data_IF_815181732449
#
_entry.id   IF_815181732449
#
_cell.length_a   1.000
_cell.length_b   1.000
_cell.length_c   1.000
_cell.angle_alpha   90.00
_cell.angle_beta   90.00
_cell.angle_gamma   90.00
#
_symmetry.space_group_name_H-M   'P 1'
#
loop_
_entity.id
_entity.type
_entity.pdbx_description
1 polymer ?
#
# COMPACT_ATOMS: atom_id res chain seq x y z
N UNK A 1 -19.90 9.57 -4.03
CA UNK A 1 -21.15 10.22 -3.58
C UNK A 1 -20.85 10.29 -1.72
N UNK A 2 -20.90 11.90 -1.76
CA UNK A 2 -20.70 12.14 -0.49
C UNK A 2 -21.81 12.06 1.05
N UNK A 3 -22.62 11.52 0.40
CA UNK A 3 -23.74 11.25 0.85
C UNK A 3 -23.65 9.92 1.58
N UNK A 4 -23.48 9.72 3.05
CA UNK A 4 -22.99 8.38 3.91
C UNK A 4 -24.52 7.73 3.94
N UNK A 5 -25.15 8.70 3.92
CA UNK A 5 -27.29 8.27 4.36
C UNK A 5 -28.07 7.76 2.61
N UNK A 6 -27.12 7.61 1.85
CA UNK A 6 -27.70 7.98 0.46
C UNK A 6 -28.96 8.76 -0.02
N UNK A 7 -29.21 9.15 -0.96
CA UNK A 7 -30.16 10.17 -1.05
C UNK A 7 -31.17 9.26 -1.79
N UNK A 8 -32.69 9.58 -1.38
CA UNK A 8 -34.14 9.39 -2.39
C UNK A 8 -34.21 10.45 -2.78
N UNK A 9 -33.98 10.86 -4.15
CA UNK A 9 -34.33 12.17 -4.79
C UNK A 9 -35.65 11.92 -5.36
N UNK A 10 -36.23 10.31 -5.80
CA UNK A 10 -37.40 9.91 -6.61
C UNK A 10 -38.55 10.44 -5.21
N UNK A 11 -38.60 10.48 -4.00
CA UNK A 11 -40.07 10.39 -3.57
C UNK A 11 -40.12 11.59 -2.85
N UNK A 12 -38.99 12.29 -2.28
CA UNK A 12 -39.18 13.55 -1.75
C UNK A 12 -38.57 14.63 -2.76
N UNK A 13 -39.52 15.05 -3.27
CA UNK A 13 -39.42 16.21 -4.42
C UNK A 13 -40.52 17.64 -3.65
N UNK A 14 -40.12 18.55 -4.15
CA UNK A 14 -40.66 19.62 -3.86
C UNK A 14 -41.81 19.94 -4.83
N UNK A 15 -42.76 20.86 -5.67
CA UNK A 15 -43.57 20.82 -6.59
C UNK A 15 -42.60 21.43 -7.59
N UNK A 16 -41.38 21.88 -7.53
CA UNK A 16 -40.61 22.41 -8.40
C UNK A 16 -39.49 21.14 -9.23
N UNK A 17 -39.77 19.82 -8.52
CA UNK A 17 -39.29 19.04 -8.89
C UNK A 17 -38.01 18.64 -8.33
N UNK A 18 -37.67 19.87 -7.16
CA UNK A 18 -35.84 19.55 -6.61
C UNK A 18 -36.27 19.00 -5.43
N UNK A 19 -35.08 18.21 -5.46
CA UNK A 19 -35.28 17.03 -4.14
C UNK A 19 -34.97 17.94 -2.77
N UNK A 20 -36.30 17.40 -2.00
CA UNK A 20 -36.81 18.75 -0.42
C UNK A 20 -35.23 17.78 0.44
N UNK A 21 -34.58 17.06 0.05
CA UNK A 21 -33.41 16.22 0.88
C UNK A 21 -32.25 16.78 0.27
N UNK A 22 -32.06 17.88 -0.72
CA UNK A 22 -31.23 17.60 -1.32
C UNK A 22 -30.41 19.17 -1.08
N UNK A 23 -29.15 19.76 -1.11
CA UNK A 23 -28.55 20.69 -1.29
C UNK A 23 -28.04 20.58 -2.39
N UNK A 24 -28.11 22.00 -3.47
CA UNK A 24 -27.73 22.38 -4.59
C UNK A 24 -25.91 21.89 -4.32
N UNK A 25 -25.35 21.22 -5.79
CA UNK A 25 -24.20 20.83 -5.54
C UNK A 25 -23.05 22.13 -5.73
N UNK A 26 -23.60 22.94 -6.58
CA UNK A 26 -22.89 24.47 -6.48
C UNK A 26 -23.56 25.25 -5.42
N UNK A 27 -22.76 26.20 -4.81
CA UNK A 27 -21.89 25.95 -4.85
C UNK A 27 -20.97 25.14 -3.68
N UNK A 28 -21.69 24.39 -2.61
CA UNK A 28 -21.76 23.78 -1.59
C UNK A 28 -20.75 22.28 -1.49
N UNK A 29 -21.05 21.41 -2.60
CA UNK A 29 -20.27 20.50 -2.82
C UNK A 29 -18.78 20.76 -3.89
N UNK A 30 -19.43 22.07 -4.65
CA UNK A 30 -17.68 22.32 -5.33
C UNK A 30 -17.13 23.09 -4.65
N UNK A 31 -17.19 23.37 -3.37
CA UNK A 31 -16.03 24.06 -2.58
C UNK A 31 -15.47 22.67 -2.03
N UNK A 32 -16.00 21.90 -1.12
CA UNK A 32 -15.73 20.36 -0.65
C UNK A 32 -14.65 19.89 -1.80
N UNK A 33 -14.54 19.77 -3.05
CA UNK A 33 -13.97 18.98 -4.10
C UNK A 33 -13.14 19.68 -4.07
N UNK A 34 -13.26 21.40 -4.41
CA UNK A 34 -11.73 22.25 -4.46
C UNK A 34 -10.93 21.70 -3.18
N UNK A 35 -11.54 22.04 -2.37
CA UNK A 35 -10.74 21.93 -1.08
C UNK A 35 -9.95 20.31 -0.84
N UNK A 36 -10.50 19.38 -1.43
CA UNK A 36 -9.97 18.22 -1.21
C UNK A 36 -8.59 18.05 -2.33
N UNK A 37 -9.41 18.80 -3.41
CA UNK A 37 -8.09 18.87 -4.24
C UNK A 37 -7.10 19.28 -3.81
N UNK A 38 -7.21 20.62 -3.23
CA UNK A 38 -6.13 21.27 -2.80
C UNK A 38 -5.30 20.64 -2.11
N UNK A 39 -6.00 20.00 -0.75
CA UNK A 39 -5.03 19.47 -0.15
C UNK A 39 -4.11 18.72 -0.70
N UNK A 40 -5.06 17.93 -1.40
CA UNK A 40 -4.41 16.55 -2.16
C UNK A 40 -3.46 17.09 -2.47
N UNK A 41 -3.19 18.27 -3.64
CA UNK A 41 -1.83 18.79 -4.77
C UNK A 41 -0.90 19.08 -3.55
N UNK A 42 -1.61 19.92 -2.57
CA UNK A 42 -1.03 20.34 -1.57
C UNK A 42 0.37 19.01 -1.09
N UNK A 43 0.27 18.08 -0.73
CA UNK A 43 0.59 17.22 -0.31
C UNK A 43 1.57 16.59 -1.28
N UNK A 44 0.71 16.46 -2.07
CA UNK A 44 1.86 15.49 -3.66
C UNK A 44 2.91 16.60 -3.99
N UNK A 45 2.75 18.25 -4.33
CA UNK A 45 3.64 18.68 -4.78
C UNK A 45 4.69 18.95 -3.62
N UNK A 46 4.46 18.92 -2.29
CA UNK A 46 5.45 19.06 -1.14
C UNK A 46 6.00 17.65 -1.04
N UNK A 47 5.66 16.54 -1.35
CA UNK A 47 6.77 15.32 -1.26
C UNK A 47 6.88 15.37 -2.95
N UNK A 48 6.51 15.65 -4.05
CA UNK A 48 7.41 15.32 -5.28
C UNK A 48 8.57 16.45 -5.50
N UNK A 49 8.29 17.56 -4.68
CA UNK A 49 9.61 18.76 -4.74
C UNK A 49 10.51 18.48 -3.58
N UNK A 50 10.40 18.00 -2.62
CA UNK A 50 10.80 17.99 -1.58
C UNK A 50 11.21 16.49 -0.80
N UNK A 51 10.51 15.89 -1.28
CA UNK A 51 10.99 14.74 -0.43
C UNK A 51 10.51 13.45 -1.86
N UNK A 52 11.06 13.23 -2.86
CA UNK A 52 10.68 12.60 -3.97
C UNK A 52 11.32 10.68 -3.77
N UNK A 53 12.17 10.54 -2.98
CA UNK A 53 12.45 9.28 -2.88
C UNK A 53 11.92 9.22 -1.30
N UNK A 54 11.95 9.45 -0.43
CA UNK A 54 11.43 9.34 0.91
C UNK A 54 12.30 8.00 1.85
N UNK A 55 13.59 8.23 1.39
CA UNK A 55 14.63 6.88 1.67
C UNK A 55 14.17 5.42 1.27
N UNK A 56 13.84 5.57 -0.14
CA UNK A 56 13.23 4.64 -0.94
C UNK A 56 11.70 3.67 -0.93
N UNK A 57 10.85 4.80 -0.12
CA UNK A 57 9.33 4.52 0.08
C UNK A 57 8.86 4.78 -1.01
N UNK A 58 9.13 6.19 -2.27
CA UNK A 58 8.46 6.35 -3.27
C UNK A 58 9.27 5.85 -4.64
N UNK A 59 10.26 5.80 -4.43
CA UNK A 59 11.01 5.34 -5.53
C UNK A 59 12.18 4.67 -4.99
N UNK A 60 12.08 3.65 -5.45
CA UNK A 60 13.15 2.15 -5.26
C UNK A 60 14.30 2.37 -6.08
N UNK A 61 15.23 1.97 -5.72
CA UNK A 61 16.74 2.04 -5.75
C UNK A 61 17.16 1.10 -6.92
N UNK A 62 16.09 -0.07 -7.24
CA UNK A 62 16.47 -0.83 -7.95
C UNK A 62 16.07 -0.07 -9.68
N UNK A 63 15.12 1.03 -9.48
CA UNK A 63 14.89 1.83 -10.97
C UNK A 63 16.40 2.33 -11.23
N UNK A 64 17.26 3.02 -10.50
CA UNK A 64 18.47 3.60 -10.61
C UNK A 64 19.55 2.50 -11.31
N UNK A 65 19.38 1.13 -11.37
CA UNK A 65 20.25 0.79 -11.88
C UNK A 65 20.02 0.05 -13.38
N UNK A 66 21.36 0.35 -13.80
CA UNK A 66 21.28 -0.57 -15.36
C UNK A 66 20.32 -1.86 -15.81
N UNK A 67 19.32 -1.92 -16.21
CA UNK A 67 19.18 -3.49 -16.88
C UNK A 67 20.26 -4.56 -17.32
N UNK A 68 20.27 -5.05 -16.39
CA UNK A 68 20.70 -6.41 -17.63
C UNK A 68 20.07 -7.48 -17.22
N UNK A 69 19.84 -7.71 -18.92
CA UNK A 69 19.12 -9.20 -19.40
C UNK A 69 19.79 -10.87 -18.42
N UNK A 70 20.48 -10.53 -18.20
CA UNK A 70 21.25 -11.96 -17.78
C UNK A 70 21.76 -11.83 -15.98
N UNK A 71 21.22 -10.63 -15.37
CA UNK A 71 21.48 -10.38 -14.05
C UNK A 71 20.44 -9.85 -13.56
N UNK A 72 19.49 -10.38 -12.61
CA UNK A 72 18.22 -10.26 -12.04
C UNK A 72 18.88 -9.57 -10.57
N UNK A 73 17.83 -8.57 -10.19
CA UNK A 73 18.69 -7.55 -8.90
C UNK A 73 17.86 -8.78 -7.47
N UNK A 74 19.17 -8.91 -6.64
CA UNK A 74 18.51 -10.18 -5.87
C UNK A 74 17.43 -9.67 -5.17
N UNK A 75 17.06 -8.41 -4.74
CA UNK A 75 15.66 -8.10 -4.20
C UNK A 75 14.67 -6.98 -4.86
N UNK A 76 13.70 -7.76 -5.54
CA UNK A 76 12.67 -7.62 -6.20
C UNK A 76 11.21 -6.88 -5.64
N UNK A 77 10.86 -5.84 -5.58
CA UNK A 77 9.41 -5.92 -4.98
C UNK A 77 8.75 -5.02 -5.74
N UNK A 78 7.56 -5.19 -6.19
CA UNK A 78 6.67 -4.62 -6.45
C UNK A 78 6.52 -3.26 -6.17
N UNK A 79 5.96 -1.65 -6.76
CA UNK A 79 5.32 -0.98 -6.42
C UNK A 79 4.26 -1.50 -5.40
N UNK A 80 4.28 -0.36 -4.09
CA UNK A 80 3.90 -0.36 -2.65
C UNK A 80 2.63 -1.09 -3.08
N UNK A 81 1.10 -0.57 -4.16
CA UNK A 81 0.36 -1.00 -4.20
C UNK A 81 -0.27 -2.47 -4.34
N UNK A 82 1.25 -2.76 -5.38
CA UNK A 82 0.57 -4.36 -5.40
C UNK A 82 1.63 -5.66 -4.83
N UNK A 83 2.00 -4.84 -3.66
CA UNK A 83 3.17 -5.33 -2.72
C UNK A 83 1.45 -6.84 -2.09
N UNK A 84 0.36 -6.45 -1.62
CA UNK A 84 -0.19 -7.35 -0.86
C UNK A 84 -0.95 -8.69 -1.61
N UNK A 85 -0.96 -8.38 -3.09
CA UNK A 85 -1.29 -9.77 -4.27
C UNK A 85 0.16 -10.35 -4.22
N UNK A 86 1.18 -9.58 -4.75
CA UNK A 86 2.56 -10.06 -4.43
C UNK A 86 2.64 -11.00 -3.24
N UNK A 87 2.19 -10.41 -2.44
CA UNK A 87 2.85 -11.63 -1.20
C UNK A 87 1.78 -12.91 -1.12
N UNK A 88 0.05 -12.21 -1.56
CA UNK A 88 -0.43 -14.05 -1.75
C UNK A 88 0.28 -15.04 -3.04
N UNK A 89 0.78 -14.22 -4.48
CA UNK A 89 1.42 -15.23 -5.15
C UNK A 89 2.81 -15.97 -4.33
N UNK A 90 3.39 -15.43 -3.28
CA UNK A 90 4.53 -16.05 -2.81
C UNK A 90 3.57 -16.63 -1.58
N UNK A 91 2.55 -16.63 -1.16
CA UNK A 91 2.15 -17.51 -0.24
C UNK A 91 2.04 -18.82 -0.46
N UNK A 92 1.74 -19.26 -1.60
CA UNK A 92 1.36 -20.91 -2.65
C UNK A 92 2.41 -21.13 -3.10
N UNK A 93 2.83 -22.19 -2.52
CA UNK A 93 4.05 -23.20 -2.63
C UNK A 93 4.24 -23.25 -4.28
N UNK A 94 3.05 -23.54 -5.05
CA UNK A 94 3.19 -24.01 -6.45
C UNK A 94 2.96 -22.78 -7.07
N UNK A 95 3.40 -22.69 -7.73
CA UNK A 95 3.67 -21.02 -8.74
C UNK A 95 2.70 -21.52 -9.82
N UNK A 96 2.30 -22.41 -10.98
CA UNK A 96 0.68 -22.40 -10.81
C UNK A 96 -0.37 -21.85 -9.92
N UNK A 97 -0.42 -22.15 -9.23
CA UNK A 97 -1.70 -22.23 -8.26
C UNK A 97 -1.35 -20.85 -7.50
N UNK A 98 -0.32 -20.39 -7.23
CA UNK A 98 0.17 -18.87 -6.84
C UNK A 98 -0.21 -17.86 -7.96
N UNK A 99 -0.25 -18.08 -9.31
CA UNK A 99 -0.58 -17.28 -10.09
C UNK A 99 -2.12 -17.23 -10.48
N UNK A 100 -3.02 -18.39 -10.18
CA UNK A 100 -4.24 -18.70 -10.08
C UNK A 100 -4.67 -17.45 -8.53
N UNK A 101 -4.11 -17.52 -7.92
CA UNK A 101 -4.87 -16.91 -6.27
C UNK A 101 -4.32 -15.28 -6.41
N UNK A 102 -3.01 -15.35 -6.89
CA UNK A 102 -2.79 -13.81 -7.24
C UNK A 102 -3.88 -13.49 -8.16
N UNK A 103 -4.53 -13.82 -9.16
CA UNK A 103 -5.23 -13.53 -10.53
C UNK A 103 -6.40 -13.37 -10.12
N UNK A 104 -7.00 -14.41 -9.02
CA UNK A 104 -7.94 -14.17 -7.96
C UNK A 104 -8.39 -13.18 -7.21
N UNK A 105 -7.14 -13.03 -6.16
CA UNK A 105 -6.97 -11.96 -5.16
C UNK A 105 -7.66 -10.59 -6.15
N UNK A 106 -6.70 -10.11 -7.63
CA UNK A 106 -7.06 -9.18 -8.35
C UNK A 106 -8.73 -9.12 -8.57
N UNK A 107 -9.09 -9.81 -9.07
CA UNK A 107 -10.48 -10.18 -9.73
C UNK A 107 -11.90 -10.43 -8.96
N UNK A 108 -11.34 -10.74 -7.22
CA UNK A 108 -12.76 -10.98 -6.51
C UNK A 108 -13.12 -9.98 -6.04
N UNK A 109 -12.52 -8.28 -5.92
CA UNK A 109 -13.17 -7.07 -5.68
C UNK A 109 -14.56 -6.47 -6.53
N UNK A 110 -14.12 -7.33 -8.02
CA UNK A 110 -15.04 -6.54 -8.89
C UNK A 110 -16.48 -7.33 -8.64
N UNK A 111 -16.63 -8.51 -7.73
CA UNK A 111 -17.47 -9.19 -7.66
C UNK A 111 -18.56 -8.74 -6.16
N UNK A 112 -17.84 -7.56 -5.64
CA UNK A 112 -18.52 -7.27 -4.27
C UNK A 112 -19.69 -6.73 -4.60
N UNK A 113 -20.44 -6.12 -5.39
CA UNK A 113 -21.91 -5.96 -5.95
C UNK A 113 -23.19 -7.12 -5.69
N UNK A 114 -22.16 -8.50 -6.19
CA UNK A 114 -23.32 -9.66 -6.19
C UNK A 114 -22.77 -10.31 -4.48
N UNK A 115 -21.71 -9.99 -3.93
CA UNK A 115 -21.67 -10.80 -2.97
C UNK A 115 -22.08 -10.38 -2.07
N UNK A 116 -22.26 -8.67 -1.90
CA UNK A 116 -22.97 -7.97 -0.44
C UNK A 116 -24.36 -8.08 -0.49
N UNK A 117 -24.76 -8.62 0.34
CA UNK A 117 -26.60 -9.16 0.41
C UNK A 117 -26.98 -7.95 1.62
N UNK A 118 -26.10 -7.32 2.12
CA UNK A 118 -26.20 -6.50 3.16
C UNK A 118 -28.32 -5.45 2.91
N UNK A 119 -28.53 -5.36 3.82
CA UNK A 119 -30.31 -4.49 3.36
C UNK A 119 -29.90 -3.42 3.00
N UNK A 120 -28.96 -2.56 4.11
CA UNK A 120 -28.87 -1.14 3.94
C UNK A 120 -26.81 -1.00 3.30
N UNK A 121 -27.24 0.13 2.93
CA UNK A 121 -25.85 0.38 1.62
C UNK A 121 -25.11 0.93 2.37
N UNK A 122 -25.28 1.71 3.38
CA UNK A 122 -24.21 3.14 4.13
C UNK A 122 -23.62 2.04 5.40
N UNK A 123 -22.56 2.50 5.68
CA UNK A 123 -21.84 1.96 6.75
C UNK A 123 -22.21 2.13 7.81
N UNK A 124 -22.87 3.58 7.79
CA UNK A 124 -23.33 4.25 9.30
C UNK A 124 -24.55 3.05 9.93
N UNK A 125 -25.31 2.21 9.16
CA UNK A 125 -26.54 1.40 9.18
C UNK A 125 -26.32 -0.21 9.80
N UNK A 126 -24.76 -0.21 9.42
CA UNK A 126 -24.48 -1.56 9.52
C UNK A 126 -24.10 -2.54 10.38
N UNK A 127 -24.08 -3.35 11.16
CA UNK A 127 -24.16 -3.86 12.60
C UNK A 127 -22.76 -4.12 12.88
N UNK A 128 -22.39 -4.53 14.23
CA UNK A 128 -21.19 -4.90 14.44
C UNK A 128 -19.77 -5.68 13.46
N UNK A 129 -21.05 -7.04 13.27
CA UNK A 129 -20.01 -7.91 12.64
C UNK A 129 -19.55 -7.30 11.26
N UNK A 130 -20.03 -6.62 10.23
CA UNK A 130 -19.69 -5.85 8.79
C UNK A 130 -18.60 -5.30 9.75
N UNK A 131 -18.56 -4.45 10.99
CA UNK A 131 -17.28 -3.60 11.21
C UNK A 131 -16.30 -4.71 11.61
N UNK A 132 -16.21 -5.46 11.94
CA UNK A 132 -15.61 -6.73 12.41
C UNK A 132 -14.76 -7.14 11.58
N UNK A 133 -15.61 -7.67 10.28
CA UNK A 133 -14.91 -7.97 9.35
C UNK A 133 -14.32 -7.22 8.51
N UNK A 134 -14.86 -5.81 8.30
CA UNK A 134 -13.91 -4.93 7.56
C UNK A 134 -12.58 -4.80 7.99
N UNK A 135 -12.56 -4.62 9.66
CA UNK A 135 -10.57 -4.16 10.52
C UNK A 135 -10.38 -5.51 10.21
N UNK A 136 -10.44 -6.91 10.23
CA UNK A 136 -9.74 -8.28 9.91
C UNK A 136 -9.48 -7.92 8.33
N UNK A 137 -10.33 -7.52 7.59
CA UNK A 137 -9.80 -7.54 6.19
C UNK A 137 -8.91 -6.61 5.65
N UNK A 138 -8.69 -4.97 6.65
CA UNK A 138 -7.90 -3.99 6.20
C UNK A 138 -6.63 -4.62 6.91
N UNK A 139 -6.29 -5.03 7.94
CA UNK A 139 -5.93 -5.65 8.79
C UNK A 139 -4.95 -6.71 8.37
N UNK A 140 -5.26 -7.61 7.24
CA UNK A 140 -4.87 -8.37 6.71
C UNK A 140 -4.00 -8.04 5.52
N UNK A 141 -4.89 -7.30 4.91
CA UNK A 141 -4.68 -6.43 3.55
C UNK A 141 -3.55 -5.90 3.73
N UNK A 142 -2.92 -5.02 4.79
CA UNK A 142 -1.46 -4.22 5.28
C UNK A 142 -0.84 -4.93 5.69
N UNK A 143 -1.05 -6.26 6.66
CA UNK A 143 0.37 -6.92 6.46
C UNK A 143 0.69 -8.29 5.34
N UNK A 144 -0.18 -8.27 4.50
CA UNK A 144 -0.03 -8.80 3.47
C UNK A 144 1.60 -7.68 2.22
N UNK A 145 0.28 -6.44 2.58
CA UNK A 145 1.46 -5.55 2.06
C UNK A 145 3.34 -5.36 2.67
N UNK A 146 3.03 -5.08 3.92
CA UNK A 146 4.44 -5.43 4.73
C UNK A 146 5.13 -6.81 3.86
N UNK A 147 4.16 -8.07 3.78
CA UNK A 147 5.23 -8.88 3.61
C UNK A 147 5.80 -9.02 2.16
N UNK A 148 5.19 -8.62 1.25
CA UNK A 148 5.03 -8.26 0.02
C UNK A 148 6.34 -7.99 -0.58
N UNK A 149 7.18 -6.53 0.81
CA UNK A 149 8.42 -6.27 0.62
C UNK A 149 9.53 -6.71 1.11
N UNK A 150 9.21 -7.75 2.35
CA UNK A 150 10.26 -8.55 2.63
C UNK A 150 10.63 -9.68 1.99
N UNK A 151 11.95 -10.12 2.45
CA UNK A 151 12.13 -11.31 2.00
C UNK A 151 11.35 -12.71 2.06
N UNK A 152 11.17 -13.48 1.87
CA UNK A 152 10.45 -14.54 2.19
C UNK A 152 11.39 -15.45 3.52
N UNK A 153 10.21 -16.02 4.78
CA UNK A 153 10.71 -16.83 6.08
C UNK A 153 9.85 -17.66 5.80
N UNK A 154 9.75 -18.63 6.25
CA UNK A 154 8.84 -20.20 6.74
C UNK A 154 8.16 -19.45 7.86
N UNK A 155 8.43 -18.35 8.82
CA UNK A 155 7.45 -17.48 9.88
C UNK A 155 6.65 -16.83 9.05
N UNK A 156 7.42 -15.91 7.90
CA UNK A 156 6.56 -14.90 7.14
C UNK A 156 5.69 -15.45 5.99
N UNK A 157 6.42 -16.77 5.36
CA UNK A 157 5.26 -17.45 4.85
C UNK A 157 4.16 -18.07 5.27
N UNK A 158 4.35 -18.33 6.49
CA UNK A 158 2.79 -18.91 7.10
C UNK A 158 2.04 -17.50 7.79
N UNK A 159 2.28 -16.36 8.06
CA UNK A 159 1.60 -15.63 8.47
C UNK A 159 0.70 -15.04 6.90
N UNK A 160 1.56 -15.07 6.04
CA UNK A 160 1.15 -14.70 4.43
C UNK A 160 -0.15 -15.76 4.00
N UNK A 161 0.26 -17.21 4.07
CA UNK A 161 -0.84 -17.83 4.25
C UNK A 161 -2.29 -17.77 4.82
N UNK A 162 -1.70 -17.14 6.25
CA UNK A 162 -3.19 -17.17 6.93
C UNK A 162 -4.23 -15.87 6.64
N UNK A 163 -3.26 -14.81 6.50
CA UNK A 163 -3.98 -13.47 5.58
C UNK A 163 -4.47 -13.38 4.66
N UNK A 164 -4.14 -14.82 3.58
CA UNK A 164 -4.62 -14.87 2.26
C UNK A 164 -5.62 -15.05 2.55
N UNK A 165 -6.01 -16.54 3.27
CA UNK A 165 -7.21 -16.62 3.32
C UNK A 165 -8.01 -15.95 4.70
N UNK A 166 -7.86 -15.07 5.15
CA UNK A 166 -8.36 -13.61 5.27
C UNK A 166 -9.42 -13.13 4.66
N UNK A 167 -8.19 -12.69 3.67
CA UNK A 167 -8.77 -11.85 2.40
C UNK A 167 -9.67 -12.69 1.44
N UNK A 168 -9.47 -13.58 1.11
CA UNK A 168 -10.26 -14.51 0.50
C UNK A 168 -11.66 -14.81 1.10
N UNK A 169 -11.42 -15.08 2.89
CA UNK A 169 -12.74 -15.41 3.25
C UNK A 169 -13.76 -14.55 3.01
N UNK A 170 -13.03 -13.29 3.55
CA UNK A 170 -13.79 -11.67 3.63
C UNK A 170 -14.74 -11.73 2.39
N UNK A 171 -14.39 -11.71 1.03
CA UNK A 171 -15.61 -12.02 -0.14
C UNK A 171 -16.45 -13.21 -0.43
N UNK A 172 -15.55 -14.18 -0.22
CA UNK A 172 -16.70 -15.39 -0.20
C UNK A 172 -17.06 -16.03 0.85
N UNK A 173 -16.94 -15.51 1.79
CA UNK A 173 -18.32 -15.70 2.91
C UNK A 173 -19.30 -14.23 3.15
N UNK A 174 -18.73 -13.39 2.41
CA UNK A 174 -19.65 -12.02 2.28
C UNK A 174 -21.11 -11.89 2.11
N UNK A 175 -21.78 -13.24 1.17
CA UNK A 175 -23.50 -13.58 1.38
C UNK A 175 -23.98 -14.04 2.37
N UNK A 176 -22.89 -15.12 3.54
CA UNK A 176 -23.14 -15.09 4.76
C UNK A 176 -23.09 -14.43 5.74
N UNK A 177 -22.41 -13.44 6.53
CA UNK A 177 -21.87 -12.84 6.83
C UNK A 177 -22.98 -11.29 7.31
N UNK A 178 -22.93 -11.13 5.46
CA UNK A 178 -23.50 -9.46 4.95
C UNK A 178 -25.24 -9.64 5.37
N UNK A 179 -25.82 -11.08 5.32
CA UNK A 179 -27.11 -11.16 5.64
C UNK A 179 -27.91 -11.62 7.18
N UNK A 180 -26.63 -12.20 8.12
CA UNK A 180 -26.57 -12.50 9.63
C UNK A 180 -26.08 -10.48 10.21
N UNK A 181 -25.63 -9.73 9.83
CA UNK A 181 -25.33 -8.60 10.16
C UNK A 181 -26.87 -8.13 10.98
N UNK A 182 -26.86 -7.58 11.79
CA UNK A 182 -27.89 -7.01 13.08
C UNK A 182 -27.80 -5.67 12.38
N UNK A 183 -28.53 -4.75 11.39
CA UNK A 183 -28.66 -3.32 10.78
C UNK A 183 -29.35 -2.52 11.57
N UNK A 184 -28.99 -1.49 11.65
CA UNK A 184 -29.86 -0.48 11.99
C UNK A 184 -30.71 -0.05 10.39
N UNK A 185 -32.13 0.71 11.25
CA UNK A 185 -33.15 1.26 9.71
C UNK A 185 -32.75 2.36 9.91
N UNK A 186 -32.33 2.52 8.48
CA UNK A 186 -32.25 3.72 7.71
C UNK A 186 -33.47 4.62 7.81
N UNK A 187 -33.25 6.23 8.19
CA UNK A 187 -34.02 6.88 8.21
C UNK A 187 -34.88 7.55 6.91
N UNK A 188 -36.43 7.80 7.14
CA UNK A 188 -36.93 7.48 5.88
C UNK A 188 -36.60 9.30 5.15
N UNK A 189 -36.46 9.98 6.21
CA UNK A 189 -35.50 10.96 5.49
C UNK A 189 -34.43 11.38 5.86
N UNK A 190 -33.49 12.31 5.41
CA UNK A 190 -32.03 12.22 5.34
C UNK A 190 -31.95 13.74 6.16
N UNK A 191 -31.92 13.82 7.81
CA UNK A 191 -31.51 15.26 7.90
C UNK A 191 -30.49 15.13 8.32
N UNK A 192 -29.72 16.55 8.12
CA UNK A 192 -28.22 17.47 8.25
C UNK A 192 -27.79 16.91 10.02
N UNK A 193 -28.58 16.32 10.47
CA UNK A 193 -27.92 16.91 12.09
C UNK A 193 -27.36 15.59 12.75
N UNK A 194 -27.04 14.99 11.71
CA UNK A 194 -26.16 14.19 12.25
C UNK A 194 -24.46 13.49 11.55
N UNK A 195 -23.92 14.98 10.94
CA UNK A 195 -22.68 14.65 10.18
C UNK A 195 -21.51 14.57 11.29
N UNK A 196 -20.80 13.55 10.78
CA UNK A 196 -19.20 13.39 11.58
C UNK A 196 -18.65 14.92 11.55
N UNK A 197 -19.07 15.41 12.67
CA UNK A 197 -18.20 16.99 12.65
C UNK A 197 -16.59 16.90 11.96
N UNK A 198 -16.83 17.75 11.55
CA UNK A 198 -15.03 18.05 10.89
C UNK A 198 -13.72 17.89 11.51
N UNK A 199 -14.07 17.32 12.91
CA UNK A 199 -13.07 16.83 14.04
C UNK A 199 -13.34 15.65 13.84
N UNK A 200 -13.94 14.64 13.80
CA UNK A 200 -14.65 13.28 13.39
C UNK A 200 -13.59 12.94 11.88
N UNK A 201 -13.83 13.73 10.65
CA UNK A 201 -13.06 13.49 9.98
C UNK A 201 -11.26 13.79 9.99
N UNK A 202 -11.15 14.77 10.35
CA UNK A 202 -9.49 15.09 11.00
C UNK A 202 -9.12 14.30 12.19
N UNK A 203 -9.83 13.34 12.40
CA UNK A 203 -9.55 12.38 13.59
C UNK A 203 -9.14 11.01 12.88
N UNK A 204 -10.19 10.46 11.87
CA UNK A 204 -9.79 9.29 11.53
C UNK A 204 -8.69 10.02 10.28
N UNK A 205 -8.33 10.90 9.76
CA UNK A 205 -7.10 11.32 8.92
C UNK A 205 -5.69 11.32 9.41
N UNK A 206 -6.11 11.95 10.46
CA UNK A 206 -4.81 11.71 11.72
C UNK A 206 -4.61 9.76 12.31
N UNK A 207 -6.02 9.63 12.22
CA UNK A 207 -5.51 7.94 12.62
C UNK A 207 -4.47 7.17 11.36
N UNK A 208 -5.42 7.19 10.28
CA UNK A 208 -4.81 7.35 8.75
C UNK A 208 -3.61 7.70 8.85
N UNK A 209 -2.77 8.56 9.03
CA UNK A 209 -1.38 9.27 8.88
C UNK A 209 -0.37 9.04 9.99
N UNK A 210 -1.16 8.66 11.15
CA UNK A 210 -0.60 8.08 12.33
C UNK A 210 0.21 6.62 12.12
N UNK A 211 -1.09 5.79 11.34
CA UNK A 211 -0.53 4.11 11.25
C UNK A 211 0.15 4.44 10.03
N UNK A 212 0.02 5.77 9.06
CA UNK A 212 1.26 5.22 7.80
C UNK A 212 2.39 5.91 8.71
N UNK A 213 2.61 7.07 9.68
CA UNK A 213 3.66 7.33 9.80
C UNK A 213 4.19 6.80 11.09
N UNK A 214 3.24 5.37 11.91
CA UNK A 214 3.89 4.69 12.89
C UNK A 214 4.74 4.01 12.31
N UNK A 215 6.09 4.01 12.62
CA UNK A 215 7.16 3.58 11.71
C UNK A 215 7.60 2.42 10.68
N UNK A 216 7.13 2.46 10.06
CA UNK A 216 8.03 2.04 9.21
C UNK A 216 9.24 2.72 9.26
N UNK A 217 9.73 2.57 10.26
CA UNK A 217 11.26 2.68 9.89
C UNK A 217 11.86 2.06 8.77
N UNK A 218 11.87 3.19 7.75
CA UNK A 218 12.62 2.86 6.60
C UNK A 218 13.31 1.51 6.58
N UNK A 219 12.33 0.52 6.09
CA UNK A 219 13.65 -0.98 6.17
C UNK A 219 13.53 -0.01 4.54
N UNK A 220 15.20 0.77 5.05
CA UNK A 220 15.89 0.84 3.70
C UNK A 220 16.22 -0.52 2.96
N UNK A 221 16.11 -0.46 2.32
CA UNK A 221 16.53 -0.64 1.08
C UNK A 221 18.28 -1.28 1.07
N UNK A 222 18.49 -1.38 2.48
CA UNK A 222 19.64 -1.70 3.28
C UNK A 222 19.31 -3.76 3.00
N UNK A 223 20.04 -4.11 1.77
CA UNK A 223 19.74 -5.61 1.25
C UNK A 223 20.36 -6.09 2.54
N UNK A 224 19.55 -6.60 3.46
CA UNK A 224 20.15 -7.53 4.52
C UNK A 224 21.29 -8.60 4.12
N UNK A 225 22.54 -8.15 4.05
CA UNK A 225 23.49 -9.19 3.46
C UNK A 225 23.09 -10.07 4.04
N UNK A 226 22.57 -11.10 3.27
CA UNK A 226 22.62 -12.68 3.49
C UNK A 226 24.35 -13.16 3.11
N UNK A 227 24.95 -12.97 4.38
CA UNK A 227 26.14 -14.00 4.14
C UNK A 227 25.87 -15.87 4.35
N UNK A 228 24.99 -16.25 4.54
CA UNK A 228 24.51 -17.43 4.22
C UNK A 228 24.79 -18.29 5.66
N UNK A 229 25.92 -19.13 5.99
CA UNK A 229 26.05 -19.82 7.02
C UNK A 229 26.95 -18.78 7.56
N UNK A 230 27.72 -17.52 7.61
CA UNK A 230 28.73 -16.89 7.92
C UNK A 230 27.99 -16.07 8.94
N UNK A 231 28.63 -15.65 9.94
CA UNK A 231 28.61 -14.06 10.57
C UNK A 231 29.22 -13.43 9.26
N UNK A 232 28.09 -12.23 9.21
CA UNK A 232 28.41 -11.19 8.79
C UNK A 232 29.05 -10.24 9.86
N UNK A 233 29.96 -9.42 8.97
CA UNK A 233 30.15 -8.10 9.97
C UNK A 233 29.30 -6.73 9.30
N UNK A 234 28.55 -6.29 9.97
CA UNK A 234 28.43 -4.46 10.28
C UNK A 234 29.66 -3.97 9.36
N UNK A 235 29.68 -3.74 8.06
CA UNK A 235 30.35 -2.76 7.79
C UNK A 235 29.80 -1.04 7.20
N UNK A 236 30.02 -0.16 7.96
CA UNK A 236 29.55 1.07 7.68
C UNK A 236 30.57 2.26 6.67
N UNK A 237 30.06 1.66 5.41
CA UNK A 237 30.92 2.25 4.42
C UNK A 237 30.44 4.10 4.85
N UNK A 238 31.65 4.71 4.38
CA UNK A 238 32.10 6.06 4.64
C UNK A 238 32.11 6.64 2.99
N UNK A 239 31.36 6.62 1.76
CA UNK A 239 31.49 7.28 1.07
C UNK A 239 31.84 8.51 0.61
N UNK A 240 32.87 9.02 1.53
CA UNK A 240 33.48 10.35 1.45
C UNK A 240 34.61 10.36 2.11
N UNK A 241 35.33 8.78 2.40
CA UNK A 241 36.38 8.64 2.70
C UNK A 241 36.94 8.40 1.74
N UNK A 242 37.51 9.48 0.49
CA UNK A 242 38.41 8.96 -0.68
C UNK A 242 40.10 8.05 -0.34
N UNK A 243 40.85 8.35 0.59
CA UNK A 243 41.86 7.40 0.83
C UNK A 243 41.50 5.82 1.23
N UNK A 244 40.43 6.03 1.49
CA UNK A 244 39.88 4.48 1.92
C UNK A 244 39.32 3.24 0.21
N UNK A 245 38.74 4.51 -0.01
CA UNK A 245 37.98 3.96 -1.42
C UNK A 245 39.10 3.74 -2.25
N UNK A 246 40.01 5.03 -2.59
CA UNK A 246 41.08 4.67 -2.83
C UNK A 246 41.80 3.08 -3.29
N UNK A 247 42.15 2.81 -1.69
CA UNK A 247 42.84 1.45 -1.18
C UNK A 247 41.75 0.16 -1.85
N UNK A 248 41.14 0.71 -1.02
CA UNK A 248 40.04 -0.58 -1.93
C UNK A 248 39.95 -0.70 -3.45
N UNK A 249 39.96 0.39 -4.01
CA UNK A 249 40.00 0.17 -5.40
C UNK A 249 40.81 -0.84 -5.93
N UNK A 250 42.14 -0.64 -5.23
CA UNK A 250 43.54 -0.52 -5.81
C UNK A 250 43.51 -2.53 -5.08
N UNK A 251 43.03 -2.75 -3.76
CA UNK A 251 42.98 -3.96 -3.18
C UNK A 251 41.82 -5.17 -4.48
N UNK A 252 41.14 -4.31 -4.78
CA UNK A 252 39.96 -5.17 -5.91
C UNK A 252 40.58 -5.11 -7.00
N UNK A 253 41.53 -3.91 -7.56
CA UNK A 253 42.44 -4.50 -9.00
C UNK A 253 43.33 -5.63 -8.86
N UNK A 254 43.79 -5.65 -7.72
CA UNK A 254 45.22 -6.89 -7.87
C UNK A 254 44.84 -8.15 -7.07
N UNK A 255 43.55 -8.00 -7.10
CA UNK A 255 43.22 -9.43 -6.27
C UNK A 255 41.97 -10.22 -6.37
N UNK A 256 41.34 -9.18 -6.27
CA UNK A 256 39.26 -9.89 -6.60
C UNK A 256 39.44 -9.90 -8.28
N UNK A 257 39.66 -8.99 -9.35
CA UNK A 257 39.46 -8.70 -10.45
C UNK A 257 39.86 -10.31 -11.57
N UNK A 258 40.58 -10.27 -11.04
CA UNK A 258 40.71 -11.85 -12.23
C UNK A 258 39.53 -12.99 -12.07
N UNK A 259 39.13 -12.59 -10.82
CA UNK A 259 37.89 -13.73 -10.72
C UNK A 259 36.66 -12.70 -10.77
N UNK A 260 36.36 -11.83 -10.65
CA UNK A 260 35.27 -10.75 -10.50
C UNK A 260 35.10 -9.63 -11.41
N UNK A 261 34.59 -9.59 -12.30
CA UNK A 261 34.29 -8.25 -13.22
C UNK A 261 33.55 -7.47 -12.53
N UNK A 262 33.76 -6.09 -12.79
CA UNK A 262 33.01 -5.11 -12.47
C UNK A 262 32.21 -4.69 -13.95
N UNK A 263 31.20 -5.54 -13.96
CA UNK A 263 30.53 -5.69 -15.35
C UNK A 263 30.31 -4.54 -15.77
N UNK A 264 29.96 -3.32 -14.97
CA UNK A 264 29.14 -2.08 -15.42
C UNK A 264 29.67 -0.87 -14.30
N UNK A 265 30.91 -0.80 -14.24
CA UNK A 265 32.05 0.50 -13.67
C UNK A 265 32.36 0.67 -15.23
N UNK A 266 32.22 2.07 -15.37
CA UNK A 266 32.58 2.97 -16.17
C UNK A 266 33.98 3.58 -15.85
N UNK A 267 34.88 2.82 -16.11
CA UNK A 267 36.50 3.28 -15.53
C UNK A 267 36.69 4.64 -15.71
N UNK A 268 36.24 5.85 -16.53
CA UNK A 268 36.06 6.84 -16.38
C UNK A 268 35.34 7.85 -15.00
N UNK A 269 34.11 7.19 -14.74
CA UNK A 269 33.52 7.39 -13.58
C UNK A 269 33.91 6.81 -12.45
N UNK A 270 34.24 5.49 -12.31
CA UNK A 270 35.16 5.19 -11.02
C UNK A 270 36.68 5.81 -10.92
N UNK A 271 37.49 6.45 -12.30
CA UNK A 271 38.18 7.23 -11.79
C UNK A 271 38.17 9.10 -11.04
N UNK A 272 36.78 9.71 -11.75
CA UNK A 272 35.85 10.47 -11.13
C UNK A 272 36.01 10.48 -9.85
N UNK A 273 35.05 9.63 -9.51
CA UNK A 273 34.25 9.05 -8.20
C UNK A 273 35.73 8.80 -7.34
N UNK A 274 36.43 8.17 -7.21
CA UNK A 274 37.99 8.24 -6.56
C UNK A 274 38.94 9.09 -6.36
N UNK A 275 38.75 10.41 -7.48
CA UNK A 275 39.55 11.21 -7.39
C UNK A 275 40.86 10.92 -8.27
N UNK A 276 41.36 9.91 -9.27
CA UNK A 276 42.84 9.79 -9.68
C UNK A 276 42.14 9.82 -10.90
#
# INVERSE_FOLDING_TARGET
SNNPDGVDIKKNKGPDGVPLDGVAFHPYYTVHDLQAIGVFLFIFCAVMFFMPEMGGFFLEYANFEEANALKTPDHIAPVWYFTPFYSVLRAVPDKFWGFIAFAASVAIPFLLPWLDRSPVKSWRYRGTLNKVMLVLFVASFLILGVLGVKSPTPERTLLAQICSVFYFAFFLLMPIWSTLDKTKPVPERVTMDGGIGFWGSLAGLALILALTILPLKAVGAGGEYNCGSMPCDDISVNPHDQPSLQNGAKLYMNYCMACHSLGYARYKRTAEDLGI
#
